data_IF_302172295205
#
_entry.id   IF_302172295205
#
_cell.length_a   1.000
_cell.length_b   1.000
_cell.length_c   1.000
_cell.angle_alpha   90.00
_cell.angle_beta   90.00
_cell.angle_gamma   90.00
#
_symmetry.space_group_name_H-M   'P 1'
#
loop_
_entity.id
_entity.type
_entity.pdbx_description
1 polymer ?
#
# COMPACT_ATOMS: atom_id res chain seq x y z
N UNK A 1 11.82 -20.78 -16.60
CA UNK A 1 11.76 -19.61 -16.63
C UNK A 1 11.34 -18.90 -18.21
N UNK A 2 10.38 -18.38 -17.63
CA UNK A 2 9.42 -17.94 -18.57
C UNK A 2 10.22 -16.16 -19.30
N UNK A 3 10.23 -16.20 -20.52
CA UNK A 3 11.55 -15.31 -21.05
C UNK A 3 9.98 -14.06 -21.57
N UNK A 4 9.50 -13.38 -20.55
CA UNK A 4 8.39 -11.93 -21.07
C UNK A 4 9.27 -11.70 -21.68
N UNK A 5 8.69 -11.07 -23.22
CA UNK A 5 9.58 -10.65 -24.19
C UNK A 5 8.93 -8.75 -23.39
N UNK A 6 10.29 -8.26 -22.53
CA UNK A 6 9.71 -6.52 -22.35
C UNK A 6 9.88 -5.72 -23.90
N UNK A 7 8.34 -4.83 -23.59
CA UNK A 7 8.10 -4.12 -24.61
C UNK A 7 8.51 -2.46 -24.39
N UNK A 8 9.26 -2.24 -24.86
CA UNK A 8 10.15 -0.57 -25.05
C UNK A 8 8.98 0.15 -25.39
N UNK A 9 8.16 0.11 -25.79
CA UNK A 9 7.12 1.15 -26.07
C UNK A 9 6.10 1.75 -24.70
N UNK A 10 5.64 2.51 -25.03
CA UNK A 10 4.24 2.75 -23.99
C UNK A 10 3.41 2.20 -24.13
N UNK A 11 2.30 1.74 -22.65
CA UNK A 11 0.86 1.34 -23.10
C UNK A 11 0.21 2.47 -23.26
N UNK A 12 -0.91 2.01 -24.34
CA UNK A 12 -1.92 3.01 -24.70
C UNK A 12 -2.53 3.78 -23.46
N UNK A 13 -2.89 3.31 -22.24
CA UNK A 13 -3.57 3.62 -21.02
C UNK A 13 -2.36 4.34 -19.64
N UNK A 14 -1.03 4.68 -20.38
CA UNK A 14 -0.06 5.01 -19.41
C UNK A 14 -0.43 6.08 -18.51
N UNK A 15 -1.05 6.95 -18.65
CA UNK A 15 -1.73 8.27 -17.80
C UNK A 15 -2.81 7.42 -16.83
N UNK A 16 -3.57 6.76 -17.03
CA UNK A 16 -4.05 5.84 -16.79
C UNK A 16 -3.35 4.72 -15.34
N UNK A 17 -2.36 4.05 -15.79
CA UNK A 17 -1.57 3.64 -15.06
C UNK A 17 -0.93 4.41 -14.06
N UNK A 18 0.10 5.53 -14.66
CA UNK A 18 0.69 6.85 -13.72
C UNK A 18 -0.36 7.09 -12.84
N UNK A 19 -1.85 7.25 -13.08
CA UNK A 19 -2.84 8.03 -12.00
C UNK A 19 -3.04 7.04 -10.92
N UNK A 20 -3.16 5.35 -11.21
CA UNK A 20 -3.16 4.60 -10.23
C UNK A 20 -2.03 3.79 -9.49
N UNK A 21 -0.98 3.87 -9.87
CA UNK A 21 0.43 4.02 -9.03
C UNK A 21 0.75 5.02 -8.30
N UNK A 22 0.10 6.04 -8.55
CA UNK A 22 0.37 7.46 -7.37
C UNK A 22 -1.02 7.52 -6.35
N UNK A 23 -2.02 6.91 -6.10
CA UNK A 23 -3.42 6.75 -5.86
C UNK A 23 -2.66 6.75 -4.23
N UNK A 24 -3.36 7.98 -3.54
CA UNK A 24 -2.52 7.50 -2.11
C UNK A 24 -3.90 6.63 -0.86
N UNK A 25 -5.03 6.04 -1.78
CA UNK A 25 -5.86 5.61 -0.65
C UNK A 25 -6.46 3.88 -1.42
N UNK A 26 -5.51 3.32 -2.20
CA UNK A 26 -6.23 2.25 -2.87
C UNK A 26 -5.02 1.39 -2.81
N UNK A 27 -4.08 0.64 -2.53
CA UNK A 27 -2.71 0.07 -1.98
C UNK A 27 -3.10 -0.79 -3.62
N UNK A 28 -4.20 -1.72 -3.92
CA UNK A 28 -4.43 -2.90 -5.04
C UNK A 28 -4.19 -2.00 -5.62
N UNK A 29 -5.22 -0.73 -6.38
CA UNK A 29 -4.69 -0.51 -7.46
C UNK A 29 -3.12 0.47 -7.80
N UNK A 30 -2.53 0.64 -7.01
CA UNK A 30 -1.48 1.01 -6.99
C UNK A 30 -0.14 -0.45 -6.96
N UNK A 31 -0.46 -1.45 -6.91
CA UNK A 31 -0.39 -2.85 -6.97
C UNK A 31 -0.13 -3.31 -8.17
N UNK A 32 -1.60 -3.65 -9.26
CA UNK A 32 -2.10 -3.61 -10.00
C UNK A 32 -1.67 -2.59 -11.39
N UNK A 33 -0.82 -1.61 -10.83
CA UNK A 33 -0.37 -0.28 -11.46
C UNK A 33 1.25 -0.89 -11.91
N UNK A 34 1.39 -1.03 -10.90
CA UNK A 34 3.26 -1.88 -10.66
C UNK A 34 3.83 -2.61 -11.65
N UNK A 35 2.77 -4.14 -11.33
CA UNK A 35 2.84 -4.88 -12.58
C UNK A 35 2.29 -4.58 -13.58
N UNK A 36 1.64 -4.06 -14.10
CA UNK A 36 1.52 -3.53 -15.63
C UNK A 36 2.85 -2.94 -15.91
N UNK A 37 2.78 -1.79 -15.08
CA UNK A 37 4.15 -0.74 -15.83
C UNK A 37 5.46 -1.91 -15.94
N UNK A 38 5.41 -2.92 -15.35
CA UNK A 38 6.35 -3.81 -14.88
C UNK A 38 6.22 -4.67 -16.14
N UNK A 39 5.84 -4.48 -17.22
CA UNK A 39 5.79 -4.92 -18.59
C UNK A 39 6.30 -4.38 -20.25
N UNK A 40 6.95 -3.14 -19.08
CA UNK A 40 6.74 -1.98 -20.30
C UNK A 40 8.65 -1.36 -19.90
N UNK A 41 9.54 -2.24 -20.39
CA UNK A 41 10.83 -1.43 -20.37
C UNK A 41 11.17 -0.17 -21.11
N UNK A 42 10.64 1.06 -20.11
CA UNK A 42 10.85 2.34 -20.82
C UNK A 42 11.16 2.93 -19.56
N UNK A 43 12.22 4.41 -19.43
CA UNK A 43 12.21 5.13 -18.70
C UNK A 43 11.09 5.70 -17.96
N UNK A 44 9.73 6.26 -18.57
CA UNK A 44 8.63 6.48 -17.49
C UNK A 44 8.25 5.56 -16.82
N UNK A 45 8.11 4.31 -17.13
CA UNK A 45 8.16 3.11 -16.23
C UNK A 45 8.94 2.73 -15.17
N UNK A 46 10.45 3.21 -15.20
CA UNK A 46 11.41 2.82 -14.38
C UNK A 46 11.05 4.32 -13.44
N UNK A 47 11.12 5.38 -14.10
CA UNK A 47 10.90 6.13 -12.94
C UNK A 47 9.60 5.82 -11.93
N UNK A 48 8.66 5.69 -12.52
CA UNK A 48 7.28 5.45 -11.60
C UNK A 48 8.17 4.04 -10.43
N UNK A 49 8.16 3.25 -11.26
CA UNK A 49 8.55 1.69 -9.60
C UNK A 49 9.73 2.63 -9.61
N UNK A 50 10.88 2.93 -9.55
CA UNK A 50 11.69 3.18 -8.64
C UNK A 50 10.95 3.94 -7.86
N UNK A 51 10.04 5.33 -8.25
CA UNK A 51 9.22 6.04 -7.00
C UNK A 51 8.51 4.99 -6.04
N UNK A 52 7.85 4.52 -6.52
CA UNK A 52 7.46 3.32 -5.54
C UNK A 52 8.06 2.23 -4.50
N UNK A 53 9.20 2.22 -5.20
CA UNK A 53 10.01 0.92 -4.51
C UNK A 53 10.18 2.27 -3.52
N UNK A 54 10.38 2.88 -3.45
CA UNK A 54 11.19 4.08 -2.42
C UNK A 54 10.38 4.64 -1.55
N UNK A 55 8.47 4.76 -1.70
CA UNK A 55 8.30 6.01 -1.78
C UNK A 55 6.62 5.22 -1.06
N UNK A 56 6.11 3.96 -1.61
CA UNK A 56 5.13 3.10 -1.17
C UNK A 56 5.19 2.59 -0.03
N UNK A 57 3.80 2.87 0.72
CA UNK A 57 3.79 2.98 2.40
C UNK A 57 3.12 1.81 2.58
N UNK A 58 2.97 0.69 1.55
CA UNK A 58 2.48 -0.94 1.47
C UNK A 58 4.17 -1.74 1.09
N UNK A 59 4.38 -2.65 2.29
CA UNK A 59 5.12 -3.00 1.56
C UNK A 59 5.34 -4.08 0.80
N UNK A 60 4.14 -4.47 0.46
CA UNK A 60 3.93 -5.67 -0.59
C UNK A 60 4.12 -4.51 -2.29
N UNK A 61 3.90 -3.40 -2.01
CA UNK A 61 3.52 -2.38 -3.57
C UNK A 61 5.07 -2.16 -3.93
N UNK A 62 6.30 -2.28 -2.24
CA UNK A 62 7.60 -1.80 -2.84
C UNK A 62 8.54 -2.75 -3.31
N UNK A 63 7.85 -4.02 -2.79
CA UNK A 63 8.47 -5.32 -3.30
C UNK A 63 8.24 -5.93 -5.10
N UNK A 64 6.82 -5.88 -5.36
CA UNK A 64 6.78 -6.13 -6.95
C UNK A 64 7.41 -4.51 -7.51
N UNK A 65 7.43 -3.85 -6.98
CA UNK A 65 8.41 -2.58 -8.17
C UNK A 65 10.12 -3.11 -8.24
N UNK A 66 10.57 -3.42 -6.85
CA UNK A 66 11.74 -4.06 -6.61
C UNK A 66 11.93 -5.08 -7.99
N UNK A 67 10.81 -6.08 -7.62
CA UNK A 67 10.92 -7.12 -8.40
C UNK A 67 11.06 -7.07 -10.23
N UNK A 68 10.03 -6.11 -10.64
CA UNK A 68 10.05 -5.46 -11.54
C UNK A 68 11.24 -4.64 -12.11
N UNK A 69 11.81 -3.95 -11.42
CA UNK A 69 13.28 -3.14 -11.73
C UNK A 69 14.26 -4.03 -12.01
N UNK A 70 14.34 -5.01 -10.91
CA UNK A 70 15.40 -6.48 -11.11
C UNK A 70 14.96 -6.94 -12.28
N UNK A 71 13.72 -7.54 -12.65
CA UNK A 71 13.78 -7.53 -14.31
C UNK A 71 14.41 -7.07 -15.48
N UNK A 72 14.14 -5.68 -14.89
CA UNK A 72 14.57 -4.69 -16.24
C UNK A 72 16.20 -4.77 -16.13
N UNK A 73 16.64 -5.42 -15.49
CA UNK A 73 17.89 -5.03 -14.97
C UNK A 73 18.72 -3.92 -14.44
N UNK A 74 17.75 -2.80 -13.83
CA UNK A 74 18.04 -1.71 -12.99
C UNK A 74 18.86 -2.20 -11.88
N UNK A 75 19.97 -1.51 -11.06
CA UNK A 75 20.86 -2.01 -10.03
C UNK A 75 19.73 -1.34 -8.79
N UNK A 76 18.69 -1.93 -7.92
CA UNK A 76 18.17 -1.34 -7.01
C UNK A 76 18.40 -2.44 -5.65
N UNK A 77 17.87 -2.41 -4.63
CA UNK A 77 17.82 -2.73 -3.17
C UNK A 77 16.77 -3.38 -3.13
N UNK A 78 16.99 -4.43 -2.45
CA UNK A 78 15.40 -5.13 -2.07
C UNK A 78 14.96 -4.09 -0.65
N UNK A 79 13.55 -3.69 -0.54
CA UNK A 79 13.11 -2.64 0.68
C UNK A 79 12.99 -3.68 1.60
N UNK A 80 13.46 -2.77 2.60
CA UNK A 80 13.60 -3.07 4.40
C UNK A 80 11.82 -3.73 4.43
N UNK A 81 11.46 -4.79 5.21
CA UNK A 81 10.20 -4.75 5.94
C UNK A 81 10.10 -3.83 7.08
N UNK A 82 9.43 -2.99 6.95
CA UNK A 82 9.40 -2.31 8.31
C UNK A 82 8.87 -3.34 9.30
N UNK A 83 9.38 -3.28 11.13
CA UNK A 83 9.43 -3.88 11.90
C UNK A 83 8.36 -3.20 13.11
N UNK A 84 7.23 -3.63 13.14
CA UNK A 84 6.46 -2.85 14.39
C UNK A 84 5.58 -1.98 13.81
N UNK A 85 5.66 -0.93 14.68
CA UNK A 85 4.53 0.20 14.11
C UNK A 85 5.17 0.80 13.11
N UNK A 86 3.75 0.65 11.57
CA UNK A 86 4.27 1.22 9.91
C UNK A 86 4.22 3.00 10.22
N UNK A 87 3.17 3.31 11.40
CA UNK A 87 3.05 4.67 10.92
C UNK A 87 3.08 5.72 12.31
N UNK A 88 4.26 6.85 12.21
CA UNK A 88 3.74 6.90 13.49
C UNK A 88 2.78 7.68 14.64
N UNK A 89 2.84 6.96 15.35
CA UNK A 89 1.79 7.10 16.31
C UNK A 89 0.57 6.74 16.35
N UNK A 90 0.26 5.90 15.24
CA UNK A 90 -1.19 5.43 15.04
C UNK A 90 -1.69 4.97 15.99
N UNK A 91 -1.06 4.21 17.31
CA UNK A 91 -1.91 3.78 17.83
C UNK A 91 -3.21 5.05 18.59
N UNK A 92 -1.86 6.53 18.71
CA UNK A 92 -3.19 7.76 19.19
C UNK A 92 -3.94 8.15 18.53
N UNK A 93 -3.88 8.02 16.96
CA UNK A 93 -4.69 8.29 15.98
C UNK A 93 -6.12 7.26 16.30
N UNK A 94 -6.08 5.84 16.05
CA UNK A 94 -7.06 4.99 16.45
C UNK A 94 -8.15 5.19 17.64
N UNK A 95 -7.22 5.84 18.90
CA UNK A 95 -7.80 5.65 19.87
C UNK A 95 -8.38 7.18 19.79
N UNK A 96 -8.27 8.54 19.29
CA UNK A 96 -8.80 9.79 19.17
C UNK A 96 -10.00 9.50 18.21
N UNK A 97 -9.91 8.49 17.04
CA UNK A 97 -11.33 7.84 16.23
C UNK A 97 -12.18 7.35 17.10
N UNK A 98 -11.63 6.53 17.84
CA UNK A 98 -12.57 5.21 18.51
C UNK A 98 -13.31 6.26 19.89
N UNK A 99 -12.58 7.39 20.50
CA UNK A 99 -13.67 8.21 21.52
C UNK A 99 -14.27 9.12 20.84
N UNK A 100 -14.05 9.37 19.14
CA UNK A 100 -15.30 10.44 18.35
C UNK A 100 -16.32 9.66 18.09
N UNK A 101 -16.98 8.71 18.64
CA UNK A 101 -17.67 7.58 18.22
C UNK A 101 -19.01 7.44 19.65
N UNK A 102 -20.29 7.47 19.41
CA UNK A 102 -21.10 6.77 20.72
C UNK A 102 -20.28 5.52 21.74
N UNK A 103 -20.82 5.96 22.79
CA UNK A 103 -20.00 4.94 24.07
C UNK A 103 -20.35 3.17 23.21
N UNK A 104 -21.72 3.04 22.86
CA UNK A 104 -22.29 1.44 22.16
C UNK A 104 -21.64 1.12 20.83
N UNK A 105 -20.94 2.18 20.21
CA UNK A 105 -20.60 2.00 18.67
C UNK A 105 -19.59 0.57 18.45
N UNK A 106 -20.77 -0.04 17.35
CA UNK A 106 -19.76 -1.79 16.47
C UNK A 106 -18.70 -1.31 16.43
N UNK A 107 -17.76 -2.29 16.21
CA UNK A 107 -16.10 -2.73 15.85
C UNK A 107 -16.40 -1.75 14.24
N UNK A 108 -17.76 -2.13 13.51
CA UNK A 108 -17.96 -1.46 11.73
C UNK A 108 -18.18 -0.31 12.03
N UNK A 109 -19.06 0.29 13.40
CA UNK A 109 -18.57 2.17 12.88
C UNK A 109 -17.35 2.33 13.06
N UNK A 110 -16.24 1.66 14.09
CA UNK A 110 -15.11 1.80 13.94
C UNK A 110 -14.47 1.93 12.90
N UNK A 111 -14.61 0.93 12.27
CA UNK A 111 -13.65 0.59 11.10
C UNK A 111 -14.16 1.35 9.70
N UNK A 112 -15.65 1.77 9.34
CA UNK A 112 -16.28 2.81 8.76
C UNK A 112 -15.21 4.00 9.03
N UNK A 113 -15.81 4.77 10.31
CA UNK A 113 -14.77 5.70 10.34
C UNK A 113 -13.12 6.14 10.29
N UNK A 114 -12.43 5.05 10.70
CA UNK A 114 -11.23 5.04 10.21
C UNK A 114 -10.60 4.93 8.78
N UNK A 115 -11.88 4.01 7.95
CA UNK A 115 -11.90 3.95 6.30
C UNK A 115 -11.70 5.64 5.88
N UNK A 116 -13.13 6.11 6.67
CA UNK A 116 -13.17 7.98 5.99
C UNK A 116 -12.69 8.86 6.09
N UNK A 117 -11.69 8.84 7.80
CA UNK A 117 -10.93 9.83 8.43
C UNK A 117 -9.59 9.55 8.09
N UNK A 118 -9.25 8.66 7.66
CA UNK A 118 -7.96 8.33 7.81
C UNK A 118 -7.52 6.75 6.97
N UNK A 119 -7.98 7.28 5.77
CA UNK A 119 -7.51 6.26 4.92
C UNK A 119 -6.18 5.38 4.76
N UNK A 120 -5.42 6.77 4.50
CA UNK A 120 -3.30 6.50 4.79
C UNK A 120 -3.58 5.16 5.53
N UNK A 121 -4.06 5.27 6.94
CA UNK A 121 -3.52 4.26 7.78
C UNK A 121 -4.62 3.18 7.49
N UNK A 122 -5.79 3.19 7.20
CA UNK A 122 -6.73 1.96 6.46
C UNK A 122 -5.86 1.32 5.53
N UNK A 123 -5.48 1.90 4.28
CA UNK A 123 -4.78 1.42 3.18
C UNK A 123 -3.18 0.71 3.44
N UNK A 124 -2.69 1.39 4.28
CA UNK A 124 -1.20 0.92 4.93
C UNK A 124 -1.37 -0.52 5.53
N UNK A 125 -2.49 -0.39 6.64
CA UNK A 125 -1.99 -1.44 7.52
C UNK A 125 -3.13 -2.81 6.47
N UNK A 126 -4.41 -2.48 5.68
CA UNK A 126 -4.60 -3.85 5.03
C UNK A 126 -3.84 -4.16 3.91
N UNK A 127 -2.62 -3.72 3.42
CA UNK A 127 -1.89 -3.71 2.48
C UNK A 127 -0.79 -5.01 3.10
N UNK A 128 -0.42 -4.55 4.47
CA UNK A 128 0.35 -4.98 5.40
C UNK A 128 -0.02 -5.90 5.81
N UNK A 129 -1.29 -6.40 6.53
CA UNK A 129 -1.83 -7.68 6.56
C UNK A 129 -2.34 -8.40 6.26
N UNK A 130 -3.06 -8.03 5.19
CA UNK A 130 -3.61 -8.66 4.08
C UNK A 130 -4.63 -9.49 4.50
N UNK A 131 -5.26 -10.69 4.51
CA UNK A 131 -6.41 -11.65 5.27
C UNK A 131 -6.65 -11.29 6.64
N UNK A 132 -5.59 -10.82 7.44
CA UNK A 132 -5.73 -10.83 8.83
C UNK A 132 -6.04 -9.02 8.92
N UNK A 133 -5.96 -8.49 8.16
CA UNK A 133 -6.32 -7.07 8.40
C UNK A 133 -7.62 -7.01 9.50
N UNK A 134 -8.70 -7.46 9.76
CA UNK A 134 -9.88 -7.33 9.94
C UNK A 134 -9.80 -7.72 11.05
N UNK A 135 -8.85 -9.29 11.35
CA UNK A 135 -8.58 -9.78 12.79
C UNK A 135 -7.92 -8.93 13.80
N UNK A 136 -6.75 -8.13 12.92
CA UNK A 136 -6.27 -7.30 13.49
C UNK A 136 -6.67 -6.23 13.82
N UNK A 137 -7.30 -5.25 13.05
CA UNK A 137 -8.07 -4.36 13.25
C UNK A 137 -9.09 -4.59 14.42
N UNK A 138 -10.08 -5.46 14.65
CA UNK A 138 -10.85 -5.81 15.99
C UNK A 138 -10.28 -6.11 17.15
N UNK A 139 -9.15 -6.68 17.00
CA UNK A 139 -8.17 -6.56 18.51
C UNK A 139 -7.88 -5.45 18.64
N UNK A 140 -6.91 -4.40 17.70
CA UNK A 140 -6.90 -3.53 18.09
C UNK A 140 -7.75 -2.59 19.06
N UNK A 141 -8.83 -2.32 17.90
CA UNK A 141 -9.83 -1.76 18.39
C UNK A 141 -10.76 -1.83 19.66
N UNK A 142 -10.36 -3.09 20.21
CA UNK A 142 -10.56 -3.74 21.42
C UNK A 142 -9.84 -3.29 22.73
N UNK A 143 -8.49 -3.21 22.44
CA UNK A 143 -7.49 -2.59 23.28
C UNK A 143 -6.85 -1.61 23.70
N UNK A 144 -7.91 -0.47 22.66
CA UNK A 144 -7.61 0.73 23.06
C UNK A 144 -7.79 1.26 24.13
N UNK A 145 -8.59 0.59 24.90
CA UNK A 145 -9.05 1.46 26.32
C UNK A 145 -8.77 1.03 27.65
N UNK A 146 -7.59 -0.57 27.42
CA UNK A 146 -6.86 -1.11 28.20
C UNK A 146 -5.80 -0.69 28.51
N UNK A 147 -5.24 0.68 28.24
CA UNK A 147 -3.92 1.61 27.92
C UNK A 147 -4.35 2.60 28.24
#
# INVERSE_FOLDING_TARGET
MDNQELITDMPENYEGLKSSANRNANWRERLDAVEALGNWKNQKSIDILLHRLNTDAVYQVREAAYRKLLAFGEDVQMPERPKGELMKDVSKVLLRIKKSLPRDHTYEDFKEKLKKMRVDIYDTYEGDKGADFDHWLEQTWSSLLRR
#
